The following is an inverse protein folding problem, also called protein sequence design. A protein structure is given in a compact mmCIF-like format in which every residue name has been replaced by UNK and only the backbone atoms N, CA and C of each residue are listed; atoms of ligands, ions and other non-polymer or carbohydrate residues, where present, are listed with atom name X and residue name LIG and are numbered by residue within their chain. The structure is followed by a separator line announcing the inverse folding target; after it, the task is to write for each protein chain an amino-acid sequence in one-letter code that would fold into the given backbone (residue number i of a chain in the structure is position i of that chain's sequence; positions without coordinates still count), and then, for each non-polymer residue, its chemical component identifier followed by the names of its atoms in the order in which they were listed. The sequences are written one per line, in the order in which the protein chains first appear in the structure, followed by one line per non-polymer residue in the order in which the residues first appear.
data_IF_462312047429
#
_entry.id   IF_462312047429
#
_cell.length_a   1.000
_cell.length_b   1.000
_cell.length_c   1.000
_cell.angle_alpha   90.00
_cell.angle_beta   90.00
_cell.angle_gamma   90.00
#
_symmetry.space_group_name_H-M   'P 1'
#
loop_
_entity.id
_entity.type
_entity.pdbx_description
1 polymer ?
#
# COMPACT_ATOMS: atom_id res chain seq x y z
N UNK A 1 -7.32 -4.67 -5.49
CA UNK A 1 -8.18 -3.82 -4.21
C UNK A 1 -6.80 -4.60 -3.14
N UNK A 2 -6.97 -2.89 -2.26
CA UNK A 2 -6.11 -3.37 -1.09
C UNK A 2 -6.88 -3.05 0.18
N UNK A 3 -6.15 -2.73 1.68
CA UNK A 3 -6.55 -2.43 2.46
C UNK A 3 -5.55 -1.18 3.29
N UNK A 4 -5.92 -0.28 3.70
CA UNK A 4 -4.41 0.83 4.12
C UNK A 4 -5.75 0.89 5.72
N UNK A 5 -4.03 1.28 6.71
CA UNK A 5 -4.61 1.56 7.98
C UNK A 5 -3.88 2.29 9.06
N UNK A 6 -3.62 3.20 9.80
CA UNK A 6 -2.83 3.75 10.76
C UNK A 6 -3.50 4.10 12.09
N UNK A 7 -2.11 3.90 13.12
CA UNK A 7 -3.01 4.00 14.63
C UNK A 7 -3.47 5.53 15.07
N UNK A 8 -4.28 5.82 16.07
CA UNK A 8 -4.62 6.74 17.02
C UNK A 8 -5.64 7.68 15.66
N UNK A 9 -6.64 6.57 15.37
CA UNK A 9 -7.72 7.71 14.58
C UNK A 9 -7.01 8.44 12.96
N UNK A 10 -5.80 8.12 12.79
CA UNK A 10 -4.82 8.92 11.90
C UNK A 10 -5.63 8.21 10.60
N UNK A 11 -6.20 8.82 10.16
CA UNK A 11 -6.85 8.55 8.46
C UNK A 11 -5.59 8.45 7.58
N UNK A 12 -5.88 7.27 6.37
CA UNK A 12 -4.94 7.02 4.81
C UNK A 12 -5.26 8.66 4.21
N UNK A 13 -4.19 9.04 3.72
CA UNK A 13 -4.49 10.48 2.84
C UNK A 13 -3.87 9.81 1.30
N UNK A 14 -2.87 8.62 1.24
CA UNK A 14 -2.50 8.73 0.30
C UNK A 14 -2.17 7.02 -0.27
N UNK A 15 -2.46 6.24 -0.57
CA UNK A 15 -1.89 5.08 -1.22
C UNK A 15 -0.86 5.16 -2.74
N UNK A 16 0.08 4.17 -2.50
CA UNK A 16 1.04 4.43 -3.68
C UNK A 16 1.11 2.66 -4.04
N UNK A 17 0.92 2.56 -5.55
CA UNK A 17 0.94 1.51 -6.11
C UNK A 17 2.38 1.40 -7.29
N UNK A 18 3.32 0.20 -6.69
CA UNK A 18 4.08 -0.07 -7.65
C UNK A 18 4.19 -1.38 -8.51
N UNK A 19 4.90 -1.35 -9.60
CA UNK A 19 4.75 -2.84 -10.88
C UNK A 19 6.26 -3.51 -10.54
N UNK A 20 6.71 -2.51 -10.01
CA UNK A 20 8.42 -2.57 -10.95
C UNK A 20 9.54 -2.30 -9.03
N UNK A 21 8.58 -3.43 -8.06
CA UNK A 21 9.24 -3.91 -6.81
C UNK A 21 9.64 -2.38 -6.23
N UNK A 22 9.43 -1.06 -6.24
CA UNK A 22 8.93 0.12 -5.71
C UNK A 22 10.25 0.99 -6.51
N UNK A 23 10.23 1.15 -7.53
CA UNK A 23 11.33 2.18 -8.33
C UNK A 23 9.97 3.10 -8.77
N UNK A 24 8.99 2.71 -9.17
CA UNK A 24 7.74 3.75 -9.83
C UNK A 24 6.60 3.63 -9.17
N UNK A 25 5.82 4.70 -9.06
CA UNK A 25 4.85 4.75 -7.82
C UNK A 25 3.41 5.59 -9.16
N UNK A 26 2.79 5.02 -8.58
CA UNK A 26 0.94 5.34 -8.77
C UNK A 26 0.58 5.66 -7.88
N UNK A 27 -0.49 6.63 -7.55
CA UNK A 27 -1.57 6.66 -6.42
C UNK A 27 -2.49 6.04 -6.81
N UNK A 28 -3.24 5.31 -5.89
CA UNK A 28 -4.36 4.60 -6.20
C UNK A 28 -5.65 5.45 -5.47
N UNK A 29 -6.76 4.86 -6.00
CA UNK A 29 -8.03 5.47 -5.49
C UNK A 29 -8.28 4.79 -4.23
N UNK A 30 -8.20 6.11 -3.15
CA UNK A 30 -9.28 6.24 -1.37
C UNK A 30 -10.78 5.39 -1.99
N UNK A 31 -11.04 4.70 -1.06
CA UNK A 31 -12.42 3.63 -1.09
C UNK A 31 -12.79 4.81 0.46
N UNK A 32 -13.23 6.09 0.37
CA UNK A 32 -13.12 6.81 1.65
C UNK A 32 -15.06 7.48 1.80
N UNK A 33 -15.64 7.10 2.78
CA UNK A 33 -16.83 7.99 2.78
C UNK A 33 -16.55 9.24 3.06
N UNK A 34 -17.33 10.54 2.53
CA UNK A 34 -16.82 12.21 2.27
C UNK A 34 -17.29 12.63 3.46
N UNK A 35 -18.33 11.94 4.17
CA UNK A 35 -18.50 12.53 5.99
C UNK A 35 -17.71 11.99 7.12
N UNK A 36 -17.12 11.31 6.61
CA UNK A 36 -16.07 10.35 7.87
C UNK A 36 -15.54 11.23 8.37
N UNK A 37 -15.57 11.09 10.05
CA UNK A 37 -14.76 12.46 10.86
C UNK A 37 -13.24 12.16 10.74
N UNK A 38 -12.74 12.93 10.47
CA UNK A 38 -11.22 13.43 9.88
C UNK A 38 -10.39 13.05 11.39
N UNK A 39 -10.98 13.17 12.73
CA UNK A 39 -10.48 13.06 13.67
C UNK A 39 -9.81 11.55 13.97
N UNK A 40 -11.22 10.88 14.01
CA UNK A 40 -11.50 9.55 14.58
C UNK A 40 -11.91 8.07 13.39
N UNK A 41 -10.63 8.32 12.37
CA UNK A 41 -11.01 7.68 11.69
C UNK A 41 -10.15 5.92 11.69
N UNK A 42 -11.24 5.12 12.69
CA UNK A 42 -10.59 4.16 13.06
C UNK A 42 -10.65 2.91 11.84
N UNK A 43 -11.39 2.69 11.39
CA UNK A 43 -11.65 1.87 10.18
C UNK A 43 -10.67 2.25 9.06
N UNK A 44 -10.03 1.12 8.61
CA UNK A 44 -9.17 0.98 7.38
C UNK A 44 -10.02 1.60 6.08
N UNK A 45 -8.83 1.97 5.41
CA UNK A 45 -9.35 2.64 4.11
C UNK A 45 -9.07 1.56 2.78
N UNK A 46 -10.29 1.12 2.47
CA UNK A 46 -9.94 0.35 1.27
C UNK A 46 -9.38 0.87 0.09
N UNK A 47 -8.42 0.66 -0.91
CA UNK A 47 -7.73 1.47 -2.20
C UNK A 47 -8.17 0.20 -3.41
N UNK A 48 -8.43 0.64 -4.43
CA UNK A 48 -7.68 -0.01 -5.73
C UNK A 48 -7.27 1.32 -6.91
N UNK A 49 -6.54 0.47 -7.38
CA UNK A 49 -5.72 0.73 -8.47
C UNK A 49 -5.73 0.03 -9.72
N UNK A 50 -6.18 0.46 -11.28
CA UNK A 50 -5.89 0.13 -12.20
C UNK A 50 -4.56 0.06 -13.15
N UNK A 51 -4.09 -1.03 -13.30
CA UNK A 51 -3.01 -0.79 -13.78
C UNK A 51 -2.73 -1.37 -15.11
N UNK A 52 -2.25 -0.38 -16.18
CA UNK A 52 -1.83 -0.76 -17.74
C UNK A 52 -0.39 -1.58 -17.51
N UNK A 53 -0.47 -3.22 -17.74
CA UNK A 53 0.75 -4.20 -18.07
C UNK A 53 1.75 -3.88 -19.17
N UNK A 54 2.85 -3.41 -18.50
CA UNK A 54 3.64 -3.19 -20.04
C UNK A 54 3.87 -4.12 -20.58
N UNK A 55 3.79 -4.36 -22.09
CA UNK A 55 4.36 -4.95 -23.41
C UNK A 55 5.22 -5.50 -23.04
N UNK A 56 5.26 -7.34 -23.59
CA UNK A 56 6.33 -8.19 -23.42
C UNK A 56 7.36 -8.64 -21.74
N UNK A 57 6.45 -8.10 -20.71
CA UNK A 57 6.68 -8.19 -19.04
C UNK A 57 6.11 -10.24 -18.64
N UNK A 58 7.26 -10.81 -18.32
CA UNK A 58 6.53 -11.73 -17.77
C UNK A 58 6.25 -12.05 -16.17
N UNK A 59 6.24 -11.16 -16.21
CA UNK A 59 6.71 -11.00 -14.33
C UNK A 59 6.27 -9.30 -13.70
N UNK A 60 5.74 -9.23 -12.42
CA UNK A 60 5.79 -7.82 -11.78
C UNK A 60 5.70 -8.04 -10.72
N UNK A 61 6.78 -7.20 -9.91
CA UNK A 61 6.46 -6.88 -8.33
C UNK A 61 5.64 -5.82 -7.62
N UNK A 62 4.16 -6.37 -7.95
CA UNK A 62 3.65 -5.88 -6.87
C UNK A 62 3.85 -4.96 -5.44
N UNK A 63 3.76 -3.27 -5.65
CA UNK A 63 4.03 -3.53 -4.21
C UNK A 63 2.96 -1.61 -3.84
N UNK A 64 2.76 -2.38 -2.40
CA UNK A 64 1.79 -0.82 -2.14
C UNK A 64 2.51 -0.47 -0.62
N UNK A 65 2.19 1.04 -0.60
CA UNK A 65 2.46 1.91 0.86
C UNK A 65 1.35 3.08 1.21
N UNK A 66 1.05 3.12 2.24
CA UNK A 66 0.45 4.08 2.48
C UNK A 66 1.27 5.39 3.69
N UNK A 67 0.74 6.57 3.40
CA UNK A 67 0.43 7.68 4.28
C UNK A 67 -0.42 7.99 5.02
N UNK A 68 -0.21 8.25 6.19
CA UNK A 68 -1.51 8.38 7.22
C UNK A 68 -1.64 10.49 7.54
N UNK A 69 -2.36 11.01 7.85
CA UNK A 69 -2.55 12.17 7.97
C UNK A 69 -1.54 13.37 8.76
N UNK A 70 -0.49 12.33 9.85
CA UNK A 70 0.58 12.45 10.03
C UNK A 70 1.71 12.63 9.30
N UNK A 71 1.57 12.57 8.18
CA UNK A 71 3.06 11.74 7.35
C UNK A 71 3.23 10.89 7.58
N UNK A 72 3.63 9.86 8.10
CA UNK A 72 3.65 8.72 8.64
C UNK A 72 3.80 7.68 7.58
N UNK A 73 4.56 7.24 7.39
CA UNK A 73 5.22 6.18 6.51
C UNK A 73 5.52 4.88 6.46
N UNK A 74 5.54 3.54 5.71
CA UNK A 74 6.02 2.47 6.05
C UNK A 74 7.50 2.74 5.78
N UNK A 75 8.49 1.33 6.16
CA UNK A 75 9.70 1.49 6.18
C UNK A 75 9.63 0.43 4.44
N UNK A 76 10.68 0.51 3.87
CA UNK A 76 10.92 -0.20 2.31
C UNK A 76 11.09 -1.76 2.81
N UNK A 77 11.59 -2.63 3.55
CA UNK A 77 12.33 -3.66 3.87
C UNK A 77 11.85 -4.02 5.34
N UNK A 78 11.90 -5.26 5.87
CA UNK A 78 11.26 -5.98 7.19
C UNK A 78 12.91 -5.74 7.45
N UNK A 79 13.90 -5.80 6.75
CA UNK A 79 15.43 -5.73 7.62
C UNK A 79 15.50 -4.97 9.01
N UNK A 80 15.08 -3.62 8.73
CA UNK A 80 14.80 -2.94 9.46
C UNK A 80 14.36 -2.71 10.70
N UNK A 81 13.28 -3.51 10.69
CA UNK A 81 12.24 -3.46 11.49
C UNK A 81 11.77 -5.03 12.36
N UNK A 82 12.77 -5.94 12.04
CA UNK A 82 12.80 -7.44 12.38
C UNK A 82 12.76 -7.08 13.59
N UNK A 83 12.04 -8.07 14.49
CA UNK A 83 12.17 -8.65 15.66
C UNK A 83 11.43 -10.40 16.15
N UNK A 84 12.53 -11.03 16.73
CA UNK A 84 12.28 -12.30 17.35
C UNK A 84 10.69 -12.58 17.30
N UNK A 85 10.05 -11.56 18.25
CA UNK A 85 8.14 -12.32 17.77
C UNK A 85 7.59 -11.98 16.70
N UNK A 86 8.24 -11.41 15.39
CA UNK A 86 7.79 -11.19 14.21
C UNK A 86 6.42 -9.92 14.57
N UNK A 87 6.62 -8.82 15.52
CA UNK A 87 6.00 -7.50 15.86
C UNK A 87 5.85 -6.79 14.99
N UNK A 88 4.49 -6.12 14.76
CA UNK A 88 4.81 -4.50 14.01
C UNK A 88 5.39 -4.65 12.50
N UNK A 89 5.12 -5.96 11.93
CA UNK A 89 5.76 -5.83 10.18
C UNK A 89 4.95 -4.92 9.24
N UNK A 90 5.32 -3.80 8.78
CA UNK A 90 4.60 -2.90 8.51
C UNK A 90 5.34 -2.01 7.27
N UNK A 91 6.19 -3.52 6.69
CA UNK A 91 7.38 -3.11 5.53
C UNK A 91 6.50 -3.13 4.33
N UNK A 92 6.64 -2.28 3.11
CA UNK A 92 6.20 -2.20 1.84
C UNK A 92 5.83 -4.22 1.43
N UNK A 93 4.02 -4.18 1.80
CA UNK A 93 4.07 -5.25 1.05
C UNK A 93 4.25 -6.12 -0.73
N UNK A 94 5.12 -6.61 -0.80
CA UNK A 94 5.22 -7.39 -1.87
C UNK A 94 4.22 -8.15 -2.59
N UNK A 95 3.89 -8.25 -3.73
CA UNK A 95 2.94 -9.29 -3.95
C UNK A 95 3.89 -9.69 -5.61
N UNK A 96 4.74 -10.83 -5.97
CA UNK A 96 5.37 -11.28 -7.51
C UNK A 96 4.40 -11.77 -7.55
N UNK A 97 3.96 -11.67 -9.14
CA UNK A 97 2.74 -12.33 -9.72
C UNK A 97 3.40 -12.48 -11.78
N UNK A 98 3.04 -13.42 -11.77
CA UNK A 98 3.31 -14.02 -13.66
C UNK A 98 1.93 -13.66 -14.23
N UNK A 99 2.43 -13.09 -15.63
CA UNK A 99 2.34 -12.54 -16.53
C UNK A 99 1.68 -13.81 -17.22
N UNK A 100 0.25 -14.39 -17.91
CA UNK A 100 0.36 -15.17 -18.75
C UNK A 100 -0.44 -14.91 -20.01
N UNK A 101 0.27 -15.11 -21.26
CA UNK A 101 -0.21 -14.72 -22.14
C UNK A 101 -1.49 -15.70 -22.46
N UNK A 102 -2.37 -14.98 -23.45
CA UNK A 102 -3.98 -15.94 -23.74
C UNK A 102 -3.41 -16.73 -25.37
#
# INVERSE_FOLDING_TARGET
MGYAWSGGGRGIIRVEVSIDGGETWQAAELVQDPDQDIDHMWSWTFFKSTIKIPDDVKQLDLVCKATDRSYNTQPDTARGIWNIRGLLNNAWHHVPVEIIDD
#
